data_IF_616749201753
#
_entry.id   IF_616749201753
#
_cell.length_a   1.000
_cell.length_b   1.000
_cell.length_c   1.000
_cell.angle_alpha   90.00
_cell.angle_beta   90.00
_cell.angle_gamma   90.00
#
_symmetry.space_group_name_H-M   'P 1'
#
loop_
_entity.id
_entity.type
_entity.pdbx_description
1 polymer ?
#
# COMPACT_ATOMS: atom_id res chain seq x y z
N UNK A 1 -42.28 -2.31 1.88
CA UNK A 1 -41.12 -2.55 3.30
C UNK A 1 -40.17 -3.32 2.74
N UNK A 2 -39.13 -2.92 1.84
CA UNK A 2 -38.15 -4.08 1.36
C UNK A 2 -37.56 -4.51 2.28
N UNK A 3 -37.31 -5.59 2.83
CA UNK A 3 -36.58 -6.13 4.01
C UNK A 3 -35.10 -5.60 3.81
N UNK A 4 -34.13 -4.73 4.16
CA UNK A 4 -32.74 -4.67 3.93
C UNK A 4 -32.22 -5.66 4.08
N UNK A 5 -31.94 -6.41 3.17
CA UNK A 5 -31.09 -8.10 3.42
C UNK A 5 -30.04 -7.64 2.65
N UNK A 6 -28.95 -7.30 3.95
CA UNK A 6 -27.32 -7.28 3.63
C UNK A 6 -27.11 -7.99 2.33
N UNK A 7 -26.26 -7.39 1.10
CA UNK A 7 -26.14 -8.35 0.19
C UNK A 7 -24.61 -9.49 0.90
N UNK A 8 -25.10 -10.69 0.54
CA UNK A 8 -23.88 -11.72 1.14
C UNK A 8 -22.95 -12.11 -0.08
N UNK A 9 -21.73 -11.96 0.07
CA UNK A 9 -20.72 -12.03 -1.47
C UNK A 9 -20.35 -13.45 -0.97
N UNK A 10 -21.43 -14.55 -2.06
CA UNK A 10 -21.29 -16.38 -1.68
C UNK A 10 -19.97 -16.48 -2.36
N UNK A 11 -19.15 -15.12 -3.20
CA UNK A 11 -17.95 -15.69 -3.49
C UNK A 11 -16.95 -15.88 -2.70
N UNK A 12 -16.75 -14.76 -1.65
CA UNK A 12 -16.45 -14.53 -0.74
C UNK A 12 -16.21 -15.64 0.27
N UNK A 13 -17.46 -15.86 0.23
CA UNK A 13 -17.67 -16.81 1.49
C UNK A 13 -17.25 -18.54 0.88
N UNK A 14 -17.20 -18.56 -0.18
CA UNK A 14 -17.05 -19.96 -0.60
C UNK A 14 -15.59 -19.90 -1.33
N UNK A 15 -14.58 -18.80 -0.85
CA UNK A 15 -13.54 -18.05 -1.26
C UNK A 15 -12.84 -18.62 -2.67
N UNK A 16 -13.91 -18.30 -3.63
CA UNK A 16 -13.54 -18.86 -5.05
C UNK A 16 -13.74 -17.08 -6.10
N UNK A 17 -13.25 -17.15 -6.73
CA UNK A 17 -12.86 -16.42 -8.01
C UNK A 17 -14.68 -15.94 -8.93
N UNK A 18 -15.60 -15.46 -8.72
CA UNK A 18 -16.62 -14.62 -9.57
C UNK A 18 -16.41 -15.63 -10.98
N UNK A 19 -15.34 -15.48 -11.46
CA UNK A 19 -14.74 -16.77 -13.01
C UNK A 19 -14.29 -17.53 -12.41
N UNK A 20 -14.84 -18.43 -11.21
CA UNK A 20 -14.79 -19.70 -11.12
C UNK A 20 -15.12 -20.81 -11.79
N UNK A 21 -14.49 -21.89 -11.99
CA UNK A 21 -15.79 -22.76 -12.97
C UNK A 21 -15.88 -24.08 -11.98
N UNK A 22 -16.98 -24.82 -12.72
CA UNK A 22 -18.20 -25.54 -11.69
C UNK A 22 -17.46 -26.54 -10.75
N UNK A 23 -15.95 -26.99 -11.39
CA UNK A 23 -15.29 -27.85 -10.50
C UNK A 23 -14.43 -27.77 -9.20
N UNK A 24 -13.95 -26.01 -9.38
CA UNK A 24 -13.33 -25.40 -8.50
C UNK A 24 -14.55 -25.00 -7.29
N UNK A 25 -15.65 -24.46 -7.92
CA UNK A 25 -16.85 -24.64 -7.34
C UNK A 25 -17.05 -25.44 -5.92
N UNK A 26 -17.41 -26.58 -6.57
CA UNK A 26 -17.73 -28.06 -6.17
C UNK A 26 -16.37 -28.30 -5.02
N UNK A 27 -15.35 -28.53 -5.77
CA UNK A 27 -14.24 -28.33 -4.47
C UNK A 27 -13.80 -27.37 -3.48
N UNK A 28 -14.29 -26.14 -3.45
CA UNK A 28 -14.38 -25.51 -2.42
C UNK A 28 -15.22 -25.43 -1.57
N UNK A 29 -16.43 -25.70 -1.83
CA UNK A 29 -18.06 -26.08 -1.18
C UNK A 29 -17.45 -27.28 -0.26
N UNK A 30 -16.98 -28.55 -0.73
CA UNK A 30 -16.34 -29.57 0.11
C UNK A 30 -15.37 -29.27 0.99
N UNK A 31 -14.37 -28.89 0.82
CA UNK A 31 -13.51 -28.17 1.43
C UNK A 31 -14.53 -27.22 2.49
N UNK A 32 -15.12 -26.33 2.64
CA UNK A 32 -15.91 -25.36 3.44
C UNK A 32 -17.23 -26.25 4.24
N UNK A 33 -17.29 -27.49 3.82
CA UNK A 33 -18.55 -28.28 4.03
C UNK A 33 -17.77 -29.42 5.61
N UNK A 34 -16.50 -29.51 4.83
CA UNK A 34 -15.82 -30.44 5.59
C UNK A 34 -15.29 -30.06 6.89
N UNK A 35 -14.59 -28.49 6.57
CA UNK A 35 -14.44 -27.80 7.79
C UNK A 35 -15.43 -27.11 9.02
N UNK A 36 -16.27 -26.66 8.49
CA UNK A 36 -17.55 -26.10 9.18
C UNK A 36 -18.48 -27.29 9.23
N UNK A 37 -18.23 -28.70 9.19
CA UNK A 37 -19.31 -29.85 9.88
C UNK A 37 -20.12 -29.68 11.26
N UNK A 38 -20.89 -29.83 11.46
CA UNK A 38 -20.84 -30.08 13.05
C UNK A 38 -20.36 -31.34 13.34
N UNK A 39 -19.80 -32.16 13.13
CA UNK A 39 -18.58 -33.41 13.33
C UNK A 39 -17.42 -33.59 13.82
N UNK A 40 -17.10 -32.15 13.09
CA UNK A 40 -15.78 -31.81 13.08
C UNK A 40 -15.14 -30.82 14.65
N UNK A 41 -14.30 -31.65 15.03
CA UNK A 41 -13.90 -31.01 16.74
C UNK A 41 -13.44 -29.84 17.13
N UNK A 42 -12.69 -29.10 16.00
CA UNK A 42 -12.11 -27.86 15.97
C UNK A 42 -12.56 -26.76 15.45
N UNK A 43 -13.44 -26.96 14.17
CA UNK A 43 -13.94 -25.23 13.38
C UNK A 43 -15.64 -26.22 13.55
N UNK A 44 -16.05 -26.64 13.95
CA UNK A 44 -17.52 -27.00 13.40
C UNK A 44 -18.34 -25.46 13.80
N UNK A 45 -18.71 -25.30 12.70
CA UNK A 45 -19.69 -24.01 13.29
C UNK A 45 -20.98 -24.24 12.31
N UNK A 46 -21.96 -24.14 12.97
CA UNK A 46 -23.65 -24.71 12.03
C UNK A 46 -24.09 -23.55 11.04
N UNK A 47 -23.60 -22.78 11.90
CA UNK A 47 -24.15 -21.04 11.21
C UNK A 47 -23.02 -21.11 9.51
N UNK A 48 -21.88 -20.82 10.03
CA UNK A 48 -21.11 -20.84 8.65
C UNK A 48 -21.48 -22.15 8.00
N UNK A 49 -21.42 -23.37 8.15
CA UNK A 49 -21.92 -24.64 7.27
C UNK A 49 -23.14 -24.18 6.21
N UNK A 50 -24.40 -23.42 7.20
CA UNK A 50 -25.33 -23.55 6.60
C UNK A 50 -25.23 -22.15 5.53
N UNK A 51 -24.58 -21.22 5.97
CA UNK A 51 -24.11 -20.08 4.81
C UNK A 51 -23.15 -20.50 3.57
N UNK A 52 -22.07 -21.58 3.65
CA UNK A 52 -21.50 -22.17 2.59
C UNK A 52 -22.51 -23.12 1.97
N UNK A 53 -23.23 -23.46 2.62
CA UNK A 53 -24.45 -24.84 1.62
C UNK A 53 -25.28 -23.27 1.03
N UNK A 54 -25.81 -22.77 1.59
CA UNK A 54 -26.80 -21.80 0.71
C UNK A 54 -25.86 -21.20 -0.54
N UNK A 55 -24.79 -20.55 -0.33
CA UNK A 55 -23.56 -20.28 -1.42
C UNK A 55 -23.61 -21.07 -2.54
N UNK A 56 -23.21 -22.83 -2.42
CA UNK A 56 -23.46 -23.40 -2.95
C UNK A 56 -24.60 -23.63 -4.26
N UNK A 57 -25.47 -23.86 -3.25
CA UNK A 57 -26.44 -24.13 -3.73
C UNK A 57 -27.01 -23.38 -4.73
N UNK A 58 -26.78 -21.59 -4.59
CA UNK A 58 -27.16 -20.53 -5.60
C UNK A 58 -26.08 -20.92 -7.18
N UNK A 59 -24.91 -20.84 -6.03
CA UNK A 59 -24.06 -20.46 -7.42
C UNK A 59 -23.77 -21.91 -8.44
N UNK A 60 -24.48 -22.75 -7.85
CA UNK A 60 -24.12 -24.06 -8.95
C UNK A 60 -24.99 -24.39 -9.56
N UNK A 61 -26.22 -23.51 -9.70
CA UNK A 61 -27.27 -23.61 -10.55
C UNK A 61 -26.93 -22.25 -11.57
N UNK A 62 -27.04 -22.22 -13.02
CA UNK A 62 -25.87 -21.30 -13.80
C UNK A 62 -26.91 -20.13 -13.87
N UNK A 63 -28.58 -20.76 -14.05
CA UNK A 63 -29.79 -19.11 -13.94
C UNK A 63 -29.63 -18.46 -12.88
N UNK A 64 -29.51 -19.13 -11.33
CA UNK A 64 -29.43 -18.58 -10.41
C UNK A 64 -27.84 -17.40 -10.20
N UNK A 65 -26.77 -18.52 -10.65
CA UNK A 65 -25.99 -17.22 -10.80
C UNK A 65 -25.54 -16.56 -11.59
N UNK A 66 -26.27 -16.85 -13.19
CA UNK A 66 -26.37 -14.99 -13.56
C UNK A 66 -27.06 -14.13 -12.91
N UNK A 67 -28.39 -14.76 -12.28
CA UNK A 67 -29.09 -13.33 -11.51
C UNK A 67 -28.18 -12.96 -10.54
N UNK A 68 -27.68 -13.41 -9.58
CA UNK A 68 -26.31 -13.03 -8.61
C UNK A 68 -25.33 -12.30 -9.21
N UNK A 69 -24.80 -12.99 -10.22
CA UNK A 69 -23.58 -12.21 -11.01
C UNK A 69 -24.13 -10.80 -11.42
N UNK A 70 -25.54 -10.68 -11.69
CA UNK A 70 -25.88 -9.05 -12.09
C UNK A 70 -25.66 -8.04 -11.02
N UNK A 71 -26.54 -8.74 -10.15
CA UNK A 71 -26.49 -8.50 -8.26
C UNK A 71 -25.38 -7.93 -7.85
N UNK A 72 -24.11 -8.61 -8.18
CA UNK A 72 -22.87 -8.70 -7.57
C UNK A 72 -22.44 -7.39 -8.37
N UNK A 73 -22.36 -7.43 -9.85
CA UNK A 73 -22.02 -6.61 -10.23
C UNK A 73 -22.24 -5.05 -9.90
N UNK A 74 -23.44 -4.83 -9.84
CA UNK A 74 -24.29 -3.90 -9.86
C UNK A 74 -23.48 -3.17 -8.62
N UNK A 75 -23.93 -3.89 -7.20
CA UNK A 75 -23.00 -3.54 -5.82
C UNK A 75 -21.54 -3.40 -6.20
N UNK A 76 -21.02 -4.35 -7.10
CA UNK A 76 -19.47 -4.29 -6.71
C UNK A 76 -19.04 -2.71 -8.06
N UNK A 77 -20.20 -2.14 -8.89
CA UNK A 77 -19.90 -1.21 -9.40
C UNK A 77 -20.06 -0.18 -8.35
N UNK A 78 -20.90 0.17 -7.53
CA UNK A 78 -20.89 1.05 -6.44
C UNK A 78 -19.75 0.71 -5.75
N UNK A 79 -19.47 -0.21 -5.06
CA UNK A 79 -17.96 -0.58 -4.75
C UNK A 79 -16.93 -1.10 -5.25
N UNK A 80 -16.60 -0.61 -6.38
CA UNK A 80 -15.30 -0.81 -7.46
C UNK A 80 -13.91 -0.05 -6.85
N UNK A 81 -13.99 -0.92 -5.59
CA UNK A 81 -12.50 -0.07 -4.71
C UNK A 81 -12.87 1.21 -4.79
N UNK A 82 -13.72 1.85 -3.24
CA UNK A 82 -13.19 3.14 -3.17
C UNK A 82 -11.88 3.37 -2.50
N UNK A 83 -10.86 2.95 -3.49
CA UNK A 83 -9.60 4.11 -3.72
C UNK A 83 -9.99 5.38 -3.73
N UNK A 84 -9.73 6.06 -2.05
CA UNK A 84 -9.85 7.37 -2.35
C UNK A 84 -8.80 7.72 -3.61
N UNK A 85 -9.73 8.60 -4.43
CA UNK A 85 -9.08 8.65 -5.64
C UNK A 85 -9.59 8.15 -7.23
N UNK A 86 -10.76 7.74 -7.20
CA UNK A 86 -11.21 7.34 -8.26
C UNK A 86 -11.46 8.53 -9.23
N UNK A 87 -11.88 9.76 -8.84
CA UNK A 87 -11.58 11.12 -9.88
C UNK A 87 -10.94 12.19 -9.01
N UNK A 88 -10.27 12.59 -10.06
CA UNK A 88 -8.66 13.06 -9.54
C UNK A 88 -7.74 12.58 -8.73
N UNK A 89 -6.88 12.38 -9.72
CA UNK A 89 -5.79 11.78 -8.56
C UNK A 89 -5.32 13.14 -8.53
N UNK A 90 -5.53 13.28 -7.44
CA UNK A 90 -4.73 14.96 -6.77
C UNK A 90 -3.01 14.76 -6.48
N UNK A 91 -2.58 13.87 -7.20
CA UNK A 91 -1.31 13.94 -6.67
C UNK A 91 -0.75 14.59 -8.20
N UNK A 92 -0.97 16.08 -8.57
CA UNK A 92 0.06 16.77 -9.48
C UNK A 92 1.57 16.35 -9.44
N UNK A 93 2.53 16.97 -10.56
CA UNK A 93 3.51 17.10 -11.18
C UNK A 93 4.33 17.37 -9.18
N UNK A 94 4.26 18.39 -8.63
CA UNK A 94 4.05 19.28 -7.46
C UNK A 94 4.20 17.94 -5.95
N UNK A 95 3.04 17.22 -6.13
CA UNK A 95 3.38 16.45 -4.93
C UNK A 95 4.34 14.96 -5.42
N UNK A 96 4.94 14.70 -6.39
CA UNK A 96 6.03 14.46 -6.85
C UNK A 96 7.66 15.18 -6.32
N UNK A 97 7.42 16.48 -6.85
CA UNK A 97 8.77 17.12 -6.01
C UNK A 97 9.09 17.19 -4.57
N UNK A 98 7.78 17.15 -4.19
CA UNK A 98 7.67 17.53 -2.52
C UNK A 98 8.25 16.70 -1.80
N UNK A 99 7.78 14.99 -2.69
CA UNK A 99 8.29 14.29 -1.65
C UNK A 99 9.64 14.38 -1.96
N UNK A 100 10.16 14.29 -3.45
CA UNK A 100 11.34 14.20 -3.70
C UNK A 100 12.49 15.33 -2.47
N UNK A 101 12.23 16.45 -2.39
CA UNK A 101 12.08 17.24 -1.48
C UNK A 101 12.44 16.79 -0.27
N UNK A 102 11.24 16.52 0.22
CA UNK A 102 11.35 15.44 1.76
C UNK A 102 12.10 14.28 1.85
N UNK A 103 12.77 13.34 0.63
CA UNK A 103 13.61 12.44 0.78
C UNK A 103 14.88 12.82 0.41
N UNK A 104 15.16 14.09 0.12
CA UNK A 104 16.58 14.76 0.61
C UNK A 104 16.48 15.51 1.18
N UNK A 105 15.87 16.01 2.36
CA UNK A 105 16.12 16.34 3.71
C UNK A 105 16.34 15.69 5.02
N UNK A 106 15.72 14.32 4.66
CA UNK A 106 15.89 12.68 5.82
C UNK A 106 17.18 12.38 5.52
N UNK A 107 17.69 12.15 3.88
CA UNK A 107 19.25 12.10 3.85
C UNK A 107 20.22 13.25 4.35
N UNK A 108 19.85 14.11 3.93
CA UNK A 108 20.86 15.39 5.07
C UNK A 108 20.57 15.37 6.41
N UNK A 109 19.28 14.99 7.41
CA UNK A 109 19.79 15.09 8.74
C UNK A 109 20.55 13.72 8.97
N UNK A 110 20.26 12.98 8.27
CA UNK A 110 20.87 11.39 8.50
C UNK A 110 22.56 11.66 8.48
N UNK A 111 22.55 12.15 7.01
CA UNK A 111 24.16 12.32 6.52
C UNK A 111 25.18 13.70 7.81
N UNK A 112 24.13 14.28 8.10
CA UNK A 112 24.74 15.47 9.33
C UNK A 112 24.83 14.66 10.65
N UNK A 113 24.22 14.18 10.81
CA UNK A 113 23.92 13.10 12.18
C UNK A 113 25.07 12.29 12.41
N UNK A 114 25.24 11.40 11.02
CA UNK A 114 26.43 10.35 10.99
C UNK A 114 27.98 10.69 10.72
N UNK A 115 28.03 12.48 10.40
CA UNK A 115 29.13 13.26 10.94
C UNK A 115 29.66 14.11 11.87
N UNK A 116 28.64 14.35 12.49
CA UNK A 116 28.46 14.58 14.18
C UNK A 116 28.75 13.84 15.27
N UNK A 117 28.04 12.17 14.75
CA UNK A 117 27.80 11.14 15.93
C UNK A 117 28.68 10.32 15.21
N UNK A 118 29.68 10.07 15.06
CA UNK A 118 30.38 8.24 14.64
C UNK A 118 29.80 7.09 14.92
N UNK A 119 29.54 7.20 16.57
CA UNK A 119 29.41 5.84 17.01
C UNK A 119 27.81 5.79 17.53
N UNK A 120 26.96 6.48 17.11
CA UNK A 120 25.52 6.80 17.61
C UNK A 120 24.90 7.76 16.31
N UNK A 121 25.01 7.33 15.38
CA UNK A 121 24.17 7.88 13.84
C UNK A 121 23.07 7.87 13.97
N UNK A 122 22.51 7.10 15.22
CA UNK A 122 20.98 6.76 14.31
C UNK A 122 20.15 8.06 14.87
N UNK A 123 18.93 8.58 14.47
CA UNK A 123 17.62 9.30 14.95
C UNK A 123 16.35 8.59 15.03
N UNK A 124 15.84 9.16 16.02
CA UNK A 124 14.42 8.87 16.14
C UNK A 124 13.47 9.47 15.05
N UNK A 125 12.41 8.40 14.46
CA UNK A 125 12.24 9.05 13.18
C UNK A 125 11.04 10.30 13.41
N UNK A 126 10.65 10.08 14.63
CA UNK A 126 9.81 11.30 15.17
C UNK A 126 10.28 12.86 14.85
N UNK A 127 11.84 12.78 15.52
CA UNK A 127 12.45 14.44 15.27
C UNK A 127 12.48 14.81 13.91
N UNK A 128 12.93 13.74 12.83
CA UNK A 128 12.98 13.81 11.22
C UNK A 128 11.29 14.23 11.11
N UNK A 129 10.14 13.12 11.22
CA UNK A 129 8.81 13.65 10.80
C UNK A 129 8.71 15.19 11.51
N UNK A 130 8.86 15.61 12.56
CA UNK A 130 8.62 17.05 12.68
C UNK A 130 9.27 17.74 11.97
N UNK A 131 10.44 17.90 11.42
CA UNK A 131 11.16 18.85 11.11
C UNK A 131 10.73 19.04 9.85
N UNK A 132 10.35 17.53 9.22
CA UNK A 132 9.22 18.11 7.78
C UNK A 132 8.28 18.07 7.87
N UNK A 133 7.29 18.30 8.74
CA UNK A 133 6.31 18.85 9.34
C UNK A 133 4.68 18.05 7.99
N UNK A 134 4.72 16.86 7.97
CA UNK A 134 4.46 15.73 7.12
C UNK A 134 3.91 14.82 7.86
N UNK A 135 2.85 14.35 7.58
CA UNK A 135 1.78 13.34 8.58
C UNK A 135 2.29 11.83 8.58
N UNK A 136 1.53 10.85 9.20
CA UNK A 136 2.26 9.93 9.40
C UNK A 136 2.52 9.07 8.52
N UNK A 137 1.09 9.19 7.69
CA UNK A 137 1.46 8.10 6.70
C UNK A 137 2.47 8.30 5.00
N UNK A 138 3.00 10.28 5.34
CA UNK A 138 4.13 10.46 4.05
C UNK A 138 5.21 10.28 4.62
N UNK A 139 5.28 10.41 6.37
CA UNK A 139 6.69 10.03 6.57
C UNK A 139 6.86 8.29 6.93
N UNK A 140 6.01 7.46 6.75
CA UNK A 140 5.98 5.90 6.59
C UNK A 140 6.39 5.65 4.54
N UNK A 141 5.50 6.28 4.16
CA UNK A 141 6.11 6.38 2.82
C UNK A 141 7.69 6.65 2.15
N UNK A 142 8.19 7.96 3.02
CA UNK A 142 9.01 8.36 2.66
C UNK A 142 10.42 7.35 3.49
N UNK A 143 10.36 6.75 4.05
CA UNK A 143 10.96 5.90 5.26
C UNK A 143 11.29 4.72 4.38
N UNK A 144 9.75 4.25 3.82
CA UNK A 144 9.60 2.62 2.97
C UNK A 144 10.74 2.92 1.82
N UNK A 145 10.09 3.96 1.22
CA UNK A 145 10.99 4.46 -0.34
C UNK A 145 12.43 3.78 0.20
N UNK A 146 12.82 4.79 0.98
CA UNK A 146 14.75 5.40 0.60
C UNK A 146 15.07 3.95 1.89
N UNK A 147 14.60 3.46 2.58
CA UNK A 147 15.29 1.98 3.33
C UNK A 147 14.88 0.64 2.23
N UNK A 148 13.65 1.01 1.45
CA UNK A 148 13.78 -0.03 0.31
C UNK A 148 14.94 0.32 -0.98
N UNK A 149 15.02 1.64 -1.29
CA UNK A 149 16.37 1.82 -2.04
C UNK A 149 17.99 1.50 -1.20
N UNK A 150 17.53 1.16 0.23
CA UNK A 150 19.34 1.12 0.45
C UNK A 150 19.85 1.98 0.88
N UNK A 151 19.19 3.68 0.96
CA UNK A 151 19.48 4.71 1.72
C UNK A 151 19.53 4.50 3.06
N UNK A 152 19.18 4.45 3.65
CA UNK A 152 18.74 4.47 4.52
C UNK A 152 18.48 2.73 5.69
N UNK A 153 18.98 2.76 7.24
CA UNK A 153 18.52 1.52 7.73
C UNK A 153 17.88 1.68 9.05
N UNK A 154 16.88 0.97 9.25
CA UNK A 154 16.64 0.94 11.12
C UNK A 154 17.43 0.33 12.10
N UNK A 155 17.92 0.52 13.00
CA UNK A 155 18.68 -0.08 14.33
C UNK A 155 17.62 -1.01 14.73
N UNK A 156 18.49 -1.54 15.59
CA UNK A 156 17.77 -2.34 16.26
C UNK A 156 16.93 -1.53 17.68
N UNK A 157 17.31 -0.49 17.92
CA UNK A 157 17.10 0.76 18.42
C UNK A 157 15.78 1.22 18.10
N UNK A 158 15.16 1.05 16.95
CA UNK A 158 14.53 1.61 16.21
C UNK A 158 15.05 3.30 15.40
N UNK A 159 15.78 3.77 15.55
CA UNK A 159 16.48 4.80 14.72
C UNK A 159 16.76 4.55 13.63
N UNK A 160 16.19 5.89 12.58
CA UNK A 160 17.12 5.59 11.64
C UNK A 160 18.33 6.00 11.20
N UNK A 161 18.90 5.13 10.84
CA UNK A 161 20.51 5.39 10.13
C UNK A 161 20.48 5.56 8.51
N UNK A 162 21.90 6.41 7.97
CA UNK A 162 22.29 6.74 6.57
C UNK A 162 22.98 5.22 6.38
N UNK A 163 22.81 4.54 5.09
CA UNK A 163 23.77 3.84 5.03
C UNK A 163 24.97 4.33 4.09
N UNK A 164 25.90 3.97 3.31
CA UNK A 164 27.14 4.18 2.66
C UNK A 164 26.58 4.61 1.16
N UNK A 165 25.46 3.45 0.55
CA UNK A 165 24.99 3.92 -0.28
C UNK A 165 23.85 5.20 -0.22
N UNK A 166 23.46 5.62 0.60
CA UNK A 166 22.86 6.72 0.99
C UNK A 166 23.71 7.80 1.15
N UNK A 167 24.54 7.80 1.76
CA UNK A 167 25.93 8.81 1.79
C UNK A 167 25.90 9.15 0.29
N UNK A 168 26.85 7.78 -0.42
CA UNK A 168 27.31 8.43 -2.09
C UNK A 168 26.08 9.31 -2.51
N UNK A 169 24.75 8.75 -2.52
CA UNK A 169 23.84 9.58 -3.29
C UNK A 169 23.66 10.63 -2.37
N UNK A 170 23.89 11.29 -1.39
CA UNK A 170 24.00 12.72 -1.19
C UNK A 170 24.69 13.06 -1.26
N UNK A 171 26.27 13.00 -1.94
CA UNK A 171 27.65 13.75 -2.02
C UNK A 171 26.85 13.64 -4.04
N UNK A 172 26.55 12.37 -4.56
CA UNK A 172 26.49 12.64 -5.78
C UNK A 172 25.39 13.93 -6.06
N UNK A 173 24.08 13.99 -5.20
CA UNK A 173 23.42 15.29 -5.36
C UNK A 173 23.87 16.62 -5.35
N UNK A 174 24.44 16.40 -4.51
CA UNK A 174 25.12 18.07 -4.30
C UNK A 174 25.86 18.30 -5.13
N UNK A 175 26.78 17.52 -5.43
CA UNK A 175 28.16 17.49 -7.38
C UNK A 175 26.80 18.04 -8.29
N UNK A 176 25.85 17.64 -8.67
CA UNK A 176 25.07 17.73 -9.42
C UNK A 176 23.62 18.77 -9.35
N UNK A 177 23.63 19.10 -8.56
CA UNK A 177 23.16 20.62 -7.66
C UNK A 177 23.55 21.22 -7.97
N UNK A 178 25.16 21.69 -7.69
CA UNK A 178 26.42 22.77 -8.19
C UNK A 178 26.27 22.92 -9.35
N UNK A 179 26.77 21.90 -9.60
CA UNK A 179 26.80 22.00 -11.93
C UNK A 179 25.81 22.79 -12.15
N UNK A 180 24.28 22.48 -11.93
CA UNK A 180 23.01 22.87 -12.45
C UNK A 180 23.25 24.24 -12.64
N UNK A 181 23.86 24.52 -10.98
CA UNK A 181 23.88 26.27 -10.57
C UNK A 181 25.09 27.11 -11.31
N UNK A 182 26.04 26.60 -11.68
CA UNK A 182 27.14 26.75 -12.59
C UNK A 182 26.66 27.07 -13.88
N UNK A 183 25.55 25.97 -14.03
CA UNK A 183 25.31 26.59 -15.90
C UNK A 183 24.50 28.01 -15.89
N UNK A 184 23.40 27.64 -15.04
CA UNK A 184 22.44 28.68 -14.68
C UNK A 184 23.06 30.18 -14.55
N UNK A 185 24.45 30.04 -13.85
CA UNK A 185 24.93 31.71 -14.19
C UNK A 185 25.83 31.83 -15.28
N UNK A 186 26.20 30.87 -15.58
CA UNK A 186 26.77 31.21 -17.06
C UNK A 186 25.91 31.68 -18.37
N UNK A 187 24.81 31.12 -18.21
CA UNK A 187 23.48 31.34 -19.27
C UNK A 187 23.14 32.64 -18.68
N UNK A 188 22.99 33.03 -17.23
CA UNK A 188 23.04 34.66 -17.00
C UNK A 188 23.75 35.55 -17.62
N UNK A 189 24.66 35.19 -17.06
CA UNK A 189 25.98 36.39 -17.96
C UNK A 189 26.36 36.44 -19.49
N UNK A 190 25.22 35.22 -19.90
CA UNK A 190 25.41 35.47 -21.72
C UNK A 190 24.32 36.11 -22.06
N UNK A 191 23.08 36.20 -21.04
CA UNK A 191 22.65 36.84 -21.62
C UNK A 191 22.25 38.66 -21.30
N UNK A 192 23.02 38.79 -19.89
CA UNK A 192 23.58 40.40 -20.02
C UNK A 192 25.16 41.10 -20.62
N UNK A 193 25.58 40.07 -21.76
CA UNK A 193 26.47 40.58 -22.52
C UNK A 193 26.12 40.69 -24.16
#
# INVERSE_FOLDING_TARGET
MDSGQEFVDFYALLQVSPACDRKMLEKAYRHAAQMYHPDHTDTADIDKFQEVTAAYQLLRDPEKRAKYDQRYKELKKDNLYQFPGGEDLQIDEKSALDDAEAHEKVLYHLYKRRREHAKDPGIMGYYIQKTLDCSDENFEFHTWYLKSKGFIEITQEGKLAITIEGVDHVISMSRKAEETKLIAQMDEQAREA
#
